data_IF_893655997422
#
_entry.id   IF_893655997422
#
_cell.length_a   1.000
_cell.length_b   1.000
_cell.length_c   1.000
_cell.angle_alpha   90.00
_cell.angle_beta   90.00
_cell.angle_gamma   90.00
#
_symmetry.space_group_name_H-M   'P 1'
#
loop_
_entity.id
_entity.type
_entity.pdbx_description
1 polymer ?
#
# COMPACT_ATOMS: atom_id res chain seq x y z
N UNK A 1 27.11 15.66 -2.80
CA UNK A 1 26.28 15.19 -3.20
C UNK A 1 24.67 15.42 -3.04
N UNK A 2 24.06 15.52 -3.88
CA UNK A 2 22.67 16.26 -4.05
C UNK A 2 21.95 14.75 -3.28
N UNK A 3 21.62 14.28 -2.29
CA UNK A 3 20.85 13.53 -1.54
C UNK A 3 19.42 14.04 -2.28
N UNK A 4 18.72 12.93 -3.20
CA UNK A 4 17.73 13.04 -4.09
C UNK A 4 16.77 12.97 -2.77
N UNK A 5 15.72 13.31 -3.05
CA UNK A 5 14.51 13.77 -2.13
C UNK A 5 13.84 12.38 -2.25
N UNK A 6 14.07 11.36 -3.23
CA UNK A 6 13.85 10.10 -3.15
C UNK A 6 14.75 9.18 -2.24
N UNK A 7 16.11 9.72 -1.73
CA UNK A 7 16.55 8.77 -0.75
C UNK A 7 16.18 9.37 0.90
N UNK A 8 15.87 10.60 0.90
CA UNK A 8 15.51 11.05 1.80
C UNK A 8 14.16 10.13 2.57
N UNK A 9 12.97 10.53 1.69
CA UNK A 9 11.81 9.81 1.37
C UNK A 9 12.00 8.26 1.58
N UNK A 10 12.60 7.58 1.22
CA UNK A 10 13.00 6.16 1.25
C UNK A 10 13.72 5.69 2.74
N UNK A 11 14.36 6.48 3.43
CA UNK A 11 14.90 6.53 4.61
C UNK A 11 13.79 6.70 5.44
N UNK A 12 12.84 7.74 5.38
CA UNK A 12 11.73 7.92 6.18
C UNK A 12 11.21 7.15 6.61
N UNK A 13 10.31 6.44 5.32
CA UNK A 13 9.58 5.22 5.00
C UNK A 13 9.68 3.90 5.63
N UNK A 14 11.19 3.76 5.65
CA UNK A 14 12.12 2.30 6.37
C UNK A 14 12.33 2.90 8.00
N UNK A 15 12.41 3.69 8.33
CA UNK A 15 12.05 4.15 9.30
C UNK A 15 10.83 3.93 10.36
N UNK A 16 9.68 3.77 9.39
CA UNK A 16 8.71 3.90 9.67
C UNK A 16 7.97 2.27 9.45
N UNK A 17 9.26 1.38 9.08
CA UNK A 17 8.97 0.06 8.96
C UNK A 17 7.75 0.34 7.16
N UNK A 18 7.97 1.06 6.76
CA UNK A 18 7.51 0.99 5.17
C UNK A 18 8.35 0.77 4.07
N UNK A 19 7.91 0.13 2.72
CA UNK A 19 8.71 0.09 1.65
C UNK A 19 8.11 -0.32 0.26
N UNK A 20 8.45 0.29 -0.34
CA UNK A 20 7.82 0.56 -1.63
C UNK A 20 7.81 -0.79 -2.13
N UNK A 21 6.70 -1.30 -2.50
CA UNK A 21 6.59 -2.63 -3.63
C UNK A 21 5.59 -2.79 -4.73
N UNK A 22 6.53 -3.27 -5.36
CA UNK A 22 5.62 -3.60 -6.95
C UNK A 22 5.43 -4.76 -7.06
N UNK A 23 3.90 -4.86 -7.75
CA UNK A 23 3.45 -6.24 -8.57
C UNK A 23 2.88 -5.96 -9.79
N UNK A 24 2.73 -6.48 -10.94
CA UNK A 24 1.15 -6.85 -11.82
C UNK A 24 0.16 -7.23 -10.87
N UNK A 25 -0.40 -6.57 -11.29
CA UNK A 25 -2.04 -6.65 -11.06
C UNK A 25 -3.00 -6.72 -12.25
N UNK A 26 -4.17 -7.60 -12.18
CA UNK A 26 -5.13 -6.82 -13.43
C UNK A 26 -5.18 -5.42 -12.84
N UNK A 27 -5.87 -5.15 -14.24
CA UNK A 27 -6.00 -3.94 -14.15
C UNK A 27 -7.60 -3.56 -13.58
N UNK A 28 -8.37 -4.33 -14.05
CA UNK A 28 -9.77 -4.22 -13.23
C UNK A 28 -9.38 -4.02 -12.02
N UNK A 29 -8.57 -4.81 -10.91
CA UNK A 29 -8.24 -4.50 -9.55
C UNK A 29 -7.31 -3.22 -9.14
N UNK A 30 -7.18 -3.08 -9.80
CA UNK A 30 -6.25 -1.56 -9.50
C UNK A 30 -7.37 -0.77 -9.69
N UNK A 31 -8.16 -0.53 -10.36
CA UNK A 31 -9.72 0.14 -10.25
C UNK A 31 -10.40 0.16 -9.71
N UNK A 32 -10.33 -1.00 -9.19
CA UNK A 32 -11.42 -1.16 -7.62
C UNK A 32 -10.11 -0.97 -6.24
N UNK A 33 -9.33 -1.24 -6.47
CA UNK A 33 -8.22 -0.53 -5.29
C UNK A 33 -8.37 1.34 -4.95
N UNK A 34 -8.41 1.88 -6.19
CA UNK A 34 -8.21 3.06 -6.65
C UNK A 34 -9.77 3.74 -6.44
N UNK A 35 -11.06 3.10 -6.36
CA UNK A 35 -12.33 3.29 -6.40
C UNK A 35 -12.29 3.13 -4.56
N UNK A 36 -11.84 2.28 -3.84
CA UNK A 36 -12.18 1.93 -2.56
C UNK A 36 -11.52 2.61 -2.04
N UNK A 37 -10.55 3.27 -2.38
CA UNK A 37 -9.26 4.52 -1.53
C UNK A 37 -10.02 5.63 -1.66
N UNK A 38 -10.41 6.24 -2.68
CA UNK A 38 -11.37 7.45 -2.79
C UNK A 38 -12.65 6.89 -2.09
N UNK A 39 -13.34 6.27 -2.04
CA UNK A 39 -14.48 6.27 -1.50
C UNK A 39 -14.52 6.25 0.18
N UNK A 40 -13.29 5.93 0.49
CA UNK A 40 -13.04 5.75 2.15
C UNK A 40 -12.14 7.06 2.16
N UNK A 41 -11.61 7.99 1.45
CA UNK A 41 -10.58 8.66 1.82
C UNK A 41 -9.90 8.27 2.39
N UNK A 42 -8.57 7.08 2.19
CA UNK A 42 -7.14 6.51 2.60
C UNK A 42 -6.34 5.91 1.53
N UNK A 43 -5.36 5.83 1.74
CA UNK A 43 -4.59 5.63 0.52
C UNK A 43 -4.35 3.74 0.33
N UNK A 44 -4.75 3.72 -0.94
CA UNK A 44 -4.10 2.16 -1.46
C UNK A 44 -3.95 1.35 -0.95
N UNK A 45 -2.61 1.70 -0.28
CA UNK A 45 -1.57 0.72 0.46
C UNK A 45 -2.69 0.50 2.07
N UNK A 46 -3.55 1.36 2.87
CA UNK A 46 -4.01 1.17 3.38
C UNK A 46 -5.60 0.18 3.19
N UNK A 47 -6.07 -0.07 1.86
CA UNK A 47 -7.04 -0.39 1.82
C UNK A 47 -6.34 -1.91 1.88
N UNK A 48 -5.39 -2.18 0.74
CA UNK A 48 -4.30 -3.68 0.65
C UNK A 48 -4.42 -4.10 1.69
N UNK A 49 -3.83 -3.54 2.92
CA UNK A 49 -3.37 -4.02 4.30
C UNK A 49 -4.58 -4.28 4.74
N UNK A 50 -5.69 -3.15 5.05
CA UNK A 50 -7.33 -3.78 5.76
C UNK A 50 -7.13 -5.21 5.05
N UNK A 51 -7.38 -5.49 3.70
CA UNK A 51 -7.98 -6.60 3.33
C UNK A 51 -6.87 -7.49 3.04
N UNK A 52 -5.70 -7.66 3.64
CA UNK A 52 -4.85 -9.09 3.99
C UNK A 52 -5.23 -9.45 5.42
N UNK A 53 -5.65 -8.14 6.35
CA UNK A 53 -6.21 -8.76 7.70
C UNK A 53 -7.22 -9.36 8.10
N UNK A 54 -7.95 -9.19 6.98
CA UNK A 54 -9.56 -9.52 7.15
C UNK A 54 -9.20 -10.91 6.10
N UNK A 55 -8.56 -11.54 5.61
CA UNK A 55 -8.46 -12.60 4.85
C UNK A 55 -7.70 -13.52 5.89
N UNK A 56 -6.53 -13.15 6.55
CA UNK A 56 -5.53 -14.17 7.83
C UNK A 56 -7.01 -14.17 8.65
N UNK A 57 -7.57 -12.90 9.06
CA UNK A 57 -9.06 -13.57 9.96
C UNK A 57 -9.61 -14.93 9.71
N UNK A 58 -9.80 -14.46 8.49
CA UNK A 58 -10.91 -15.53 7.64
C UNK A 58 -10.32 -16.84 7.89
N UNK A 59 -8.96 -17.08 7.63
CA UNK A 59 -8.06 -18.21 7.27
C UNK A 59 -7.75 -19.05 9.22
N UNK A 60 -8.55 -18.61 10.15
CA UNK A 60 -7.96 -19.04 11.37
C UNK A 60 -9.24 -19.19 11.90
N UNK A 61 -10.54 -19.14 11.26
CA UNK A 61 -11.81 -19.14 11.77
C UNK A 61 -12.21 -20.67 11.70
#
# INVERSE_FOLDING_TARGET
MIQSASDIQKRSDEKRGIKPKTYKLPLSTIARIESLANLKGISQGAIITAAIDIYDQSLKS
#
